data_IF_474695066000
#
_entry.id   IF_474695066000
#
_cell.length_a   1.000
_cell.length_b   1.000
_cell.length_c   1.000
_cell.angle_alpha   90.00
_cell.angle_beta   90.00
_cell.angle_gamma   90.00
#
_symmetry.space_group_name_H-M   'P 1'
#
loop_
_entity.id
_entity.type
_entity.pdbx_description
1 polymer ?
#
# COMPACT_ATOMS: atom_id res chain seq x y z
N UNK A 1 8.76 -5.37 -13.61
CA UNK A 1 8.73 -3.96 -14.65
C UNK A 1 7.05 -3.55 -14.27
N UNK A 2 6.33 -4.31 -15.11
CA UNK A 2 4.63 -3.80 -15.70
C UNK A 2 4.41 -3.55 -14.80
N UNK A 3 4.29 -3.89 -12.93
CA UNK A 3 3.49 -3.59 -11.69
C UNK A 3 4.02 -2.65 -11.50
N UNK A 4 5.41 -2.50 -11.27
CA UNK A 4 6.60 -0.98 -10.55
C UNK A 4 5.39 0.40 -11.34
N UNK A 5 5.43 0.35 -12.83
CA UNK A 5 4.74 1.49 -13.35
C UNK A 5 3.09 2.30 -12.12
N UNK A 6 2.68 1.09 -12.48
CA UNK A 6 0.84 0.97 -11.88
C UNK A 6 1.89 1.21 -10.22
N UNK A 7 1.85 0.72 -9.54
CA UNK A 7 2.52 1.45 -8.11
C UNK A 7 3.06 3.05 -8.00
N UNK A 8 3.91 3.31 -9.03
CA UNK A 8 4.47 4.69 -8.57
C UNK A 8 3.78 5.63 -9.63
N UNK A 9 3.11 5.10 -10.18
CA UNK A 9 1.92 6.20 -11.02
C UNK A 9 0.76 6.31 -10.06
N UNK A 10 0.25 5.18 -9.47
CA UNK A 10 -0.82 5.59 -8.28
C UNK A 10 -0.40 5.99 -6.88
N UNK A 11 0.74 6.08 -6.51
CA UNK A 11 1.30 6.84 -5.55
C UNK A 11 1.39 8.42 -6.38
N UNK A 12 2.22 8.34 -7.45
CA UNK A 12 1.90 10.04 -7.85
C UNK A 12 0.42 10.46 -8.34
N UNK A 13 -0.98 9.61 -8.30
CA UNK A 13 -2.39 10.17 -8.43
C UNK A 13 -2.33 10.82 -7.01
N UNK A 14 -1.89 9.60 -5.89
CA UNK A 14 -1.58 10.64 -4.52
C UNK A 14 -1.42 11.73 -4.06
N UNK A 15 0.33 12.08 -4.70
CA UNK A 15 0.72 12.74 -4.46
C UNK A 15 0.24 14.15 -5.31
N UNK A 16 -0.54 14.27 -6.40
CA UNK A 16 -0.91 15.15 -7.07
C UNK A 16 -2.73 15.34 -6.44
N UNK A 17 -3.53 14.77 -5.91
CA UNK A 17 -4.45 15.02 -5.17
C UNK A 17 -4.03 15.87 -4.07
N UNK A 18 -3.13 15.22 -3.05
CA UNK A 18 -2.32 16.38 -1.89
C UNK A 18 -1.63 17.69 -2.09
N UNK A 19 -1.05 17.64 -3.20
CA UNK A 19 -0.24 18.59 -4.11
C UNK A 19 1.14 18.62 -2.95
N UNK A 20 1.43 17.57 -2.86
CA UNK A 20 2.87 16.86 -2.34
C UNK A 20 3.76 15.84 -2.48
N UNK A 21 4.51 15.62 -2.51
CA UNK A 21 5.69 14.61 -2.74
C UNK A 21 6.15 14.04 -1.24
N UNK A 22 5.85 15.34 -0.45
CA UNK A 22 6.68 14.75 1.28
C UNK A 22 5.47 13.59 1.82
N UNK A 23 6.38 12.62 2.51
CA UNK A 23 4.94 11.41 3.37
C UNK A 23 4.25 12.50 4.28
N UNK A 24 5.21 13.33 4.94
CA UNK A 24 4.83 14.02 6.10
C UNK A 24 3.26 14.57 5.98
N UNK A 25 3.69 15.46 4.76
CA UNK A 25 2.85 16.74 4.56
C UNK A 25 1.55 16.09 4.30
N UNK A 26 1.28 14.61 3.32
CA UNK A 26 0.43 13.89 2.79
C UNK A 26 -0.51 13.66 3.65
N UNK A 27 -0.10 12.98 4.97
CA UNK A 27 -0.27 12.33 6.42
C UNK A 27 -1.32 13.81 7.17
N UNK A 28 -0.45 14.96 7.27
CA UNK A 28 -0.86 15.91 7.60
C UNK A 28 -2.35 16.72 6.95
N UNK A 29 -2.22 16.46 5.70
CA UNK A 29 -3.83 16.66 5.16
C UNK A 29 -4.91 15.82 5.30
N UNK A 30 -4.54 14.67 5.65
CA UNK A 30 -5.38 13.55 5.77
C UNK A 30 -6.31 13.42 7.04
N UNK A 31 -6.71 14.61 7.74
CA UNK A 31 -7.38 14.53 8.94
C UNK A 31 -8.89 14.51 8.82
N UNK A 32 -9.67 15.01 8.08
CA UNK A 32 -11.36 15.02 7.73
C UNK A 32 -11.38 13.38 6.86
N UNK A 33 -10.52 13.38 5.98
CA UNK A 33 -10.76 11.54 5.31
C UNK A 33 -9.70 11.66 4.64
N UNK A 34 -9.69 9.83 4.82
CA UNK A 34 -8.46 9.53 4.46
C UNK A 34 -8.40 9.09 2.95
N UNK A 35 -7.01 8.94 2.28
CA UNK A 35 -6.82 8.69 1.29
C UNK A 35 -7.69 7.88 0.44
N UNK A 36 -7.97 6.93 0.81
CA UNK A 36 -8.50 5.77 0.59
C UNK A 36 -10.41 6.32 0.42
N UNK A 37 -11.06 7.18 1.17
CA UNK A 37 -12.24 7.62 0.89
C UNK A 37 -11.86 9.03 -0.56
N UNK A 38 -10.91 9.59 -0.34
CA UNK A 38 -11.04 10.58 -1.80
C UNK A 38 -10.50 9.67 -3.07
N UNK A 39 -9.49 8.53 -3.05
CA UNK A 39 -9.51 8.21 -4.46
C UNK A 39 -9.48 7.08 -4.40
N UNK A 40 -10.20 5.67 -4.08
CA UNK A 40 -10.10 4.32 -3.80
C UNK A 40 -9.83 3.66 -5.16
N UNK A 41 -10.06 4.44 -6.68
CA UNK A 41 -9.64 3.91 -7.31
C UNK A 41 -7.72 4.00 -7.21
N UNK A 42 -6.78 4.80 -6.92
CA UNK A 42 -5.70 4.40 -6.82
C UNK A 42 -5.36 3.97 -5.56
N UNK A 43 -5.99 3.32 -4.38
CA UNK A 43 -6.01 2.56 -3.23
C UNK A 43 -6.09 0.96 -3.94
N UNK A 44 -6.80 0.71 -4.54
CA UNK A 44 -7.27 -0.87 -5.11
C UNK A 44 -5.70 -0.88 -6.41
N UNK A 45 -5.67 -0.03 -6.88
CA UNK A 45 -4.61 0.07 -7.75
C UNK A 45 -3.23 -0.41 -7.06
N UNK A 46 -2.97 0.75 -6.06
CA UNK A 46 -1.38 0.78 -5.29
C UNK A 46 -1.58 -0.97 -4.98
N UNK A 47 -2.50 -1.25 -3.72
CA UNK A 47 -2.87 -2.19 -3.04
C UNK A 47 -2.83 -3.82 -3.90
N UNK A 48 -3.41 -4.13 -5.15
CA UNK A 48 -2.82 -5.09 -6.01
C UNK A 48 -1.56 -5.27 -6.29
N UNK A 49 -0.91 -3.80 -6.68
CA UNK A 49 0.53 -3.72 -7.08
C UNK A 49 1.73 -3.96 -6.14
N UNK A 50 1.23 -3.86 -4.91
CA UNK A 50 1.47 -4.59 -3.84
C UNK A 50 1.96 -5.96 -3.58
N UNK A 51 0.60 -6.90 -3.74
CA UNK A 51 0.27 -7.84 -4.20
C UNK A 51 1.55 -8.94 -5.15
N UNK A 52 1.17 -8.52 -6.30
CA UNK A 52 1.95 -8.49 -7.73
C UNK A 52 3.17 -8.34 -7.52
N UNK A 53 3.76 -7.33 -7.27
CA UNK A 53 5.41 -6.83 -7.08
C UNK A 53 5.87 -7.52 -5.97
N UNK A 54 5.31 -8.50 -5.37
CA UNK A 54 5.90 -8.70 -4.30
C UNK A 54 5.83 -10.44 -4.04
N UNK A 55 5.24 -10.81 -5.31
CA UNK A 55 4.71 -12.23 -5.98
C UNK A 55 4.05 -12.77 -4.70
N UNK A 56 3.84 -12.26 -4.18
CA UNK A 56 2.30 -12.69 -2.94
C UNK A 56 1.15 -13.88 -3.79
N UNK A 57 0.44 -14.20 -2.66
CA UNK A 57 -0.73 -15.02 -2.85
C UNK A 57 -1.96 -13.82 -3.74
N UNK A 58 -2.34 -14.17 -4.23
CA UNK A 58 -2.18 -15.05 -5.50
C UNK A 58 -1.60 -14.93 -6.70
N UNK A 59 -0.68 -14.11 -6.66
CA UNK A 59 0.42 -13.68 -7.50
C UNK A 59 1.63 -14.80 -7.71
N UNK A 60 1.66 -15.98 -6.59
CA UNK A 60 3.15 -16.83 -6.54
C UNK A 60 3.75 -17.26 -7.33
N UNK A 61 3.53 -16.66 -8.76
CA UNK A 61 4.00 -17.54 -9.71
C UNK A 61 5.14 -17.95 -9.72
N UNK A 62 6.40 -17.52 -9.72
CA UNK A 62 7.98 -18.01 -9.02
C UNK A 62 8.37 -18.42 -8.07
N UNK A 63 7.32 -19.04 -7.43
CA UNK A 63 7.86 -19.83 -6.12
C UNK A 63 6.96 -20.89 -6.05
N UNK A 64 6.52 -20.91 -7.10
CA UNK A 64 5.36 -21.80 -6.95
C UNK A 64 5.85 -23.32 -7.34
N UNK A 65 5.96 -24.39 -6.30
CA UNK A 65 6.47 -25.60 -6.02
C UNK A 65 5.56 -26.60 -6.99
N UNK A 66 4.72 -26.70 -7.50
CA UNK A 66 3.48 -27.62 -7.98
C UNK A 66 3.94 -27.56 -9.78
N UNK A 67 4.42 -26.13 -10.01
CA UNK A 67 4.79 -25.97 -11.55
C UNK A 67 6.18 -26.20 -11.60
N UNK A 68 7.29 -25.71 -10.74
CA UNK A 68 8.33 -25.42 -11.33
C UNK A 68 9.68 -25.42 -9.74
N UNK A 69 9.23 -26.20 -9.23
CA UNK A 69 9.61 -26.53 -7.40
C UNK A 69 10.56 -25.31 -7.03
N UNK A 70 9.99 -24.30 -6.41
CA UNK A 70 10.41 -23.32 -5.54
C UNK A 70 11.41 -22.43 -6.74
N UNK A 71 11.56 -22.83 -8.42
CA UNK A 71 12.02 -21.50 -9.23
C UNK A 71 13.56 -21.83 -8.87
N UNK A 72 13.73 -20.41 -8.50
CA UNK A 72 15.59 -20.44 -8.75
C UNK A 72 15.95 -20.41 -7.22
N UNK A 73 14.83 -20.67 -6.31
CA UNK A 73 15.33 -20.84 -5.13
C UNK A 73 16.18 -21.73 -4.64
N UNK A 74 15.89 -22.68 -4.90
CA UNK A 74 16.66 -24.15 -5.12
C UNK A 74 17.78 -24.40 -5.30
N UNK A 75 18.55 -23.28 -6.07
CA UNK A 75 19.76 -23.03 -6.62
C UNK A 75 20.78 -22.90 -4.73
N UNK A 76 19.84 -21.76 -4.16
CA UNK A 76 20.52 -21.24 -3.10
C UNK A 76 20.80 -22.09 -1.78
N UNK A 77 21.66 -22.18 -1.07
CA UNK A 77 22.29 -22.59 -0.19
C UNK A 77 22.24 -21.99 1.27
N UNK A 78 21.96 -22.09 2.44
CA UNK A 78 21.77 -21.22 3.83
C UNK A 78 21.31 -19.73 3.93
N UNK A 79 22.12 -19.48 4.81
CA UNK A 79 22.01 -18.09 4.33
C UNK A 79 21.83 -17.26 3.20
N UNK A 80 22.04 -17.82 2.00
CA UNK A 80 21.38 -17.04 0.73
C UNK A 80 20.02 -17.28 0.32
N UNK A 81 19.71 -18.32 0.76
CA UNK A 81 18.61 -18.62 0.72
C UNK A 81 17.62 -17.90 1.56
N UNK A 82 17.94 -18.11 2.61
CA UNK A 82 17.17 -17.13 3.93
C UNK A 82 16.97 -15.82 3.56
N UNK A 83 18.08 -15.07 3.26
CA UNK A 83 18.15 -13.78 2.73
C UNK A 83 17.22 -13.19 1.35
N UNK A 84 16.87 -14.60 0.00
CA UNK A 84 16.57 -14.41 -1.01
C UNK A 84 15.22 -14.43 -0.64
N UNK A 85 14.61 -15.03 -0.07
CA UNK A 85 13.13 -15.63 0.83
C UNK A 85 12.43 -14.24 1.74
N UNK A 86 13.66 -13.61 2.12
CA UNK A 86 13.41 -12.60 3.23
C UNK A 86 13.26 -11.50 2.46
N UNK A 87 13.69 -11.30 1.93
CA UNK A 87 13.74 -10.01 0.77
C UNK A 87 12.14 -9.53 0.15
N UNK A 88 11.27 -10.74 0.04
CA UNK A 88 9.93 -10.20 -0.45
C UNK A 88 9.36 -10.20 0.88
N UNK A 89 9.77 -10.39 1.96
CA UNK A 89 9.16 -9.79 3.26
C UNK A 89 8.62 -8.36 4.00
N UNK A 90 10.23 -8.46 3.86
CA UNK A 90 10.77 -6.45 3.89
C UNK A 90 10.18 -5.59 2.27
N UNK A 91 10.13 -6.33 1.75
CA UNK A 91 9.21 -5.64 0.10
C UNK A 91 7.78 -5.72 0.41
N UNK A 92 7.08 -6.52 1.21
CA UNK A 92 6.00 -6.32 1.59
C UNK A 92 5.59 -5.30 2.27
N UNK A 93 6.60 -5.57 3.66
CA UNK A 93 5.98 -4.37 5.07
C UNK A 93 6.26 -2.83 4.33
N UNK A 94 7.58 -2.73 3.58
CA UNK A 94 7.72 -1.60 3.03
C UNK A 94 6.68 -0.64 2.46
N UNK A 95 6.03 -1.67 1.35
CA UNK A 95 4.98 -1.29 0.38
C UNK A 95 3.56 -1.16 1.35
N UNK A 96 3.54 -2.15 2.20
CA UNK A 96 1.88 -1.96 3.27
C UNK A 96 2.57 -0.55 3.86
N UNK A 97 3.84 -0.09 4.59
CA UNK A 97 3.86 1.21 5.48
C UNK A 97 3.62 2.31 4.44
N UNK A 98 3.95 1.88 3.11
CA UNK A 98 3.63 3.47 1.78
C UNK A 98 1.97 3.68 1.96
N UNK A 99 1.54 2.38 1.60
CA UNK A 99 -0.18 2.25 1.63
C UNK A 99 -0.53 2.79 3.01
N UNK A 100 -0.42 2.37 4.03
CA UNK A 100 -1.13 3.33 5.37
C UNK A 100 -0.44 4.95 5.70
N UNK A 101 0.85 5.24 4.65
CA UNK A 101 0.76 6.75 4.87
C UNK A 101 0.28 7.53 3.93
N UNK A 102 -0.26 6.69 2.76
CA UNK A 102 -0.61 7.33 1.88
C UNK A 102 -2.52 7.47 1.07
N UNK A 103 -2.67 6.11 1.91
CA UNK A 103 -4.36 5.87 2.10
C UNK A 103 -4.58 5.43 3.33
N UNK A 104 -4.00 5.37 4.57
CA UNK A 104 -5.08 5.65 5.70
C UNK A 104 -4.56 6.90 6.80
N UNK A 105 -4.26 7.41 6.31
CA UNK A 105 -3.64 8.72 7.39
C UNK A 105 -2.61 8.84 8.36
N UNK A 106 -1.44 7.47 7.90
CA UNK A 106 -0.71 7.37 8.28
C UNK A 106 -0.92 7.13 10.19
N UNK A 107 -0.68 8.10 10.93
CA UNK A 107 -0.52 8.47 12.50
C UNK A 107 -1.98 8.69 12.82
N UNK A 108 -2.90 9.58 12.10
CA UNK A 108 -4.16 10.17 11.81
C UNK A 108 -4.79 9.56 12.13
N UNK A 109 -5.77 9.31 13.88
CA UNK A 109 -7.05 8.67 13.51
C UNK A 109 -8.20 9.17 12.51
N UNK A 110 -9.60 8.15 12.15
CA UNK A 110 -10.21 8.74 11.37
C UNK A 110 -11.80 9.84 12.72
N UNK A 111 -11.17 8.84 13.94
CA UNK A 111 -11.99 9.80 15.16
C UNK A 111 -11.24 9.52 15.92
N UNK A 112 -10.57 11.35 16.25
CA UNK A 112 -9.67 10.91 17.30
C UNK A 112 -10.87 10.77 18.81
N UNK A 113 -10.42 9.40 19.27
CA UNK A 113 -11.01 9.25 20.61
C UNK A 113 -11.51 10.77 21.94
N UNK A 114 -12.53 10.98 22.85
CA UNK A 114 -13.00 11.75 23.25
C UNK A 114 -11.75 12.08 24.43
N UNK A 115 -11.24 13.50 24.16
CA UNK A 115 -10.28 14.13 25.23
C UNK A 115 -8.05 13.31 24.89
N UNK A 116 -8.25 12.74 23.60
CA UNK A 116 -7.39 12.74 23.25
C UNK A 116 -6.62 13.53 21.75
N UNK A 117 -7.77 14.49 21.39
CA UNK A 117 -7.49 15.53 20.35
C UNK A 117 -5.94 16.24 20.49
N UNK A 118 -5.14 16.12 19.49
CA UNK A 118 -4.22 16.75 19.40
C UNK A 118 -4.19 18.38 19.37
N UNK A 119 -5.04 19.25 19.38
CA UNK A 119 -5.41 20.13 19.78
C UNK A 119 -5.72 20.87 20.87
N UNK A 120 -6.05 19.77 21.95
CA UNK A 120 -6.23 20.12 23.31
C UNK A 120 -5.10 20.05 24.58
N UNK A 121 -3.89 19.53 24.14
CA UNK A 121 -2.56 18.80 24.92
C UNK A 121 -1.49 19.53 23.86
N UNK A 122 -0.96 20.41 24.41
CA UNK A 122 0.51 20.79 24.09
C UNK A 122 1.18 19.97 24.38
N UNK A 123 2.28 19.86 23.23
CA UNK A 123 2.99 18.22 23.32
C UNK A 123 3.46 18.08 24.23
N UNK A 124 3.52 17.72 25.37
CA UNK A 124 4.07 17.64 27.38
C UNK A 124 4.04 16.40 27.58
N UNK A 125 4.05 14.99 26.78
CA UNK A 125 4.19 13.72 27.40
C UNK A 125 4.93 12.78 26.38
N UNK A 126 5.62 12.30 27.16
CA UNK A 126 6.66 10.86 25.96
C UNK A 126 5.56 10.33 25.64
N UNK A 127 4.19 10.34 26.12
CA UNK A 127 2.67 9.99 25.21
C UNK A 127 2.75 10.12 24.27
N UNK A 128 2.72 10.74 24.05
CA UNK A 128 2.55 11.82 22.58
C UNK A 128 2.88 10.96 21.06
N UNK A 129 4.60 10.44 21.19
CA UNK A 129 5.54 9.81 20.26
C UNK A 129 4.44 8.09 20.04
N UNK A 130 4.09 7.72 21.05
CA UNK A 130 4.31 6.25 21.19
C UNK A 130 2.65 6.05 20.62
N UNK A 131 1.32 6.91 20.83
CA UNK A 131 0.57 6.28 20.05
C UNK A 131 0.58 6.49 18.54
N UNK A 132 0.77 7.54 17.86
CA UNK A 132 0.90 7.68 16.19
C UNK A 132 1.74 6.89 15.84
N UNK A 133 2.54 6.41 16.82
CA UNK A 133 3.89 5.33 16.27
C UNK A 133 2.76 3.83 16.45
N UNK A 134 1.96 3.42 17.47
CA UNK A 134 1.29 2.59 17.77
C UNK A 134 0.30 2.18 16.42
N UNK A 135 0.02 3.36 15.68
CA UNK A 135 -1.24 3.10 14.85
C UNK A 135 -0.61 3.22 13.37
N UNK A 136 0.65 4.05 13.53
CA UNK A 136 1.18 3.39 11.93
C UNK A 136 1.25 1.97 11.79
N UNK A 137 1.95 0.95 13.15
CA UNK A 137 2.49 -0.06 12.69
C UNK A 137 0.77 -0.95 12.79
N UNK A 138 0.18 -0.38 13.34
CA UNK A 138 -1.37 -1.02 13.79
C UNK A 138 -1.75 -1.37 12.15
N UNK A 139 -1.78 -0.28 11.97
CA UNK A 139 -2.41 -0.01 10.65
C UNK A 139 -1.50 -0.51 9.49
N UNK A 140 -0.21 -0.79 9.19
CA UNK A 140 0.54 -1.85 8.41
C UNK A 140 0.51 -2.87 8.78
N UNK A 141 0.28 -3.56 9.88
CA UNK A 141 0.04 -4.76 10.16
C UNK A 141 -1.02 -5.30 9.70
N UNK A 142 -1.88 -4.42 9.86
CA UNK A 142 -3.48 -4.98 9.13
C UNK A 142 -3.39 -5.21 7.68
N UNK A 143 -2.85 -4.22 7.02
CA UNK A 143 -2.48 -4.24 5.48
C UNK A 143 -1.83 -5.47 5.32
N UNK A 144 -1.18 -5.77 6.26
CA UNK A 144 0.17 -7.03 5.81
C UNK A 144 -0.62 -8.50 5.93
N UNK A 145 -1.73 -8.09 6.88
CA UNK A 145 -2.51 -9.38 7.34
C UNK A 145 -3.60 -9.97 6.16
N UNK A 146 -4.11 -8.47 6.00
CA UNK A 146 -4.63 -8.79 4.81
C UNK A 146 -4.63 -9.48 3.19
N UNK A 147 -3.52 -8.64 3.39
CA UNK A 147 -2.34 -9.23 2.08
C UNK A 147 -1.98 -11.17 2.32
N UNK A 148 -1.84 -11.59 3.24
CA UNK A 148 -1.84 -12.84 3.51
C UNK A 148 -3.25 -13.52 3.57
N UNK A 149 -4.46 -12.92 4.19
CA UNK A 149 -5.53 -13.44 4.41
C UNK A 149 -6.03 -13.99 2.75
N UNK A 150 -5.54 -12.96 1.89
CA UNK A 150 -6.00 -13.42 0.30
C UNK A 150 -5.53 -15.25 0.01
N UNK A 151 -4.66 -15.63 0.74
CA UNK A 151 -4.45 -17.05 0.39
C UNK A 151 -5.67 -17.72 1.00
N UNK A 152 -6.14 -17.62 1.73
CA UNK A 152 -7.77 -18.12 2.10
C UNK A 152 -8.60 -17.87 1.58
N UNK A 153 -8.78 -17.12 0.36
CA UNK A 153 -9.50 -16.62 -0.12
C UNK A 153 -9.55 -17.33 -1.50
N UNK A 154 -8.91 -16.37 -2.24
CA UNK A 154 -8.29 -16.81 -3.70
C UNK A 154 -7.86 -18.15 -4.27
N UNK A 155 -8.01 -18.58 -5.41
CA UNK A 155 -7.13 -19.70 -6.19
C UNK A 155 -5.76 -18.89 -6.78
N UNK A 156 -5.09 -19.54 -6.97
CA UNK A 156 -3.35 -19.15 -8.04
C UNK A 156 -3.63 -18.36 -9.14
N UNK A 157 -2.94 -17.20 -9.31
CA UNK A 157 -3.31 -16.87 -10.89
C UNK A 157 -1.99 -17.74 -11.54
N UNK A 158 -2.65 -18.00 -13.14
CA UNK A 158 -1.40 -17.97 -14.02
C UNK A 158 -0.78 -17.21 -14.62
N UNK A 159 0.44 -16.85 -14.99
CA UNK A 159 1.21 -15.74 -15.48
C UNK A 159 0.47 -14.91 -16.86
N UNK A 160 -0.20 -15.89 -17.51
CA UNK A 160 -1.23 -15.25 -18.87
C UNK A 160 -2.15 -14.09 -17.96
N UNK A 161 -2.73 -14.65 -16.87
CA UNK A 161 -3.90 -13.72 -16.58
C UNK A 161 -3.62 -12.73 -15.91
N UNK A 162 -2.16 -13.02 -15.19
CA UNK A 162 -1.76 -12.16 -13.97
C UNK A 162 -1.47 -10.64 -15.07
N UNK A 163 -0.43 -11.15 -16.08
CA UNK A 163 -0.12 -9.88 -17.13
C UNK A 163 -1.67 -9.39 -17.64
N UNK A 164 -2.55 -9.85 -17.75
CA UNK A 164 -3.53 -9.29 -18.61
C UNK A 164 -4.20 -8.66 -17.35
N UNK A 165 -4.83 -8.54 -16.33
CA UNK A 165 -5.05 -7.54 -15.22
C UNK A 165 -4.16 -6.71 -14.73
N UNK A 166 -2.58 -6.66 -14.92
CA UNK A 166 -1.80 -5.98 -14.82
C UNK A 166 -1.88 -4.41 -15.72
N UNK A 167 -1.94 -5.07 -17.15
CA UNK A 167 -2.16 -4.34 -18.56
C UNK A 167 -3.69 -4.04 -18.98
N UNK A 168 -4.50 -4.69 -18.19
CA UNK A 168 -6.37 -4.29 -19.20
C UNK A 168 -6.51 -3.80 -17.70
N UNK A 169 -6.75 -4.66 -16.84
CA UNK A 169 -7.55 -4.02 -15.44
C UNK A 169 -6.52 -2.75 -14.70
N UNK A 170 -5.25 -2.98 -14.61
CA UNK A 170 -4.90 -1.91 -13.35
C UNK A 170 -4.64 -0.52 -14.11
N UNK A 171 -3.80 -0.74 -14.97
CA UNK A 171 -3.52 0.30 -16.02
C UNK A 171 -5.11 1.07 -16.72
N UNK A 172 -6.13 0.46 -16.59
CA UNK A 172 -7.32 1.43 -16.69
C UNK A 172 -7.66 2.14 -15.74
N UNK A 173 -7.47 1.39 -14.20
CA UNK A 173 -7.90 1.90 -13.17
C UNK A 173 -6.61 2.53 -12.82
N UNK A 174 -5.89 2.79 -13.33
CA UNK A 174 -4.85 3.59 -12.50
C UNK A 174 -5.22 5.27 -13.40
N UNK A 175 -5.36 4.86 -15.08
CA UNK A 175 -5.54 6.53 -15.85
C UNK A 175 -7.08 7.51 -15.51
N UNK A 176 -7.84 6.23 -14.80
CA UNK A 176 -8.88 7.02 -14.40
C UNK A 176 -8.53 7.32 -12.82
N UNK A 177 -8.04 6.81 -12.10
CA UNK A 177 -7.82 7.24 -10.80
C UNK A 177 -6.77 8.46 -10.47
N UNK A 178 -5.78 8.44 -11.58
CA UNK A 178 -4.99 10.24 -12.07
C UNK A 178 -6.12 11.49 -12.25
N UNK A 179 -7.29 11.16 -13.43
CA UNK A 179 -7.89 11.99 -13.78
C UNK A 179 -9.02 12.47 -12.42
N UNK A 180 -9.40 11.17 -11.78
CA UNK A 180 -10.40 11.88 -10.38
C UNK A 180 -9.35 12.82 -9.46
N UNK A 181 -8.00 12.26 -9.67
CA UNK A 181 -7.25 13.06 -8.45
C UNK A 181 -7.43 14.43 -9.16
N UNK A 182 -7.17 15.06 -10.59
CA UNK A 182 -7.10 16.25 -11.31
C UNK A 182 -8.24 16.57 -11.00
N UNK A 183 -9.57 15.96 -11.37
CA UNK A 183 -10.81 16.38 -11.23
C UNK A 183 -11.36 16.85 -9.74
N UNK A 184 -11.06 16.26 -8.76
CA UNK A 184 -11.11 16.81 -7.38
C UNK A 184 -10.20 17.61 -6.62
N UNK A 185 -8.90 17.87 -7.25
CA UNK A 185 -8.11 19.19 -7.21
C UNK A 185 -8.71 20.29 -7.92
N UNK A 186 -9.08 20.26 -9.11
CA UNK A 186 -9.74 21.37 -9.87
C UNK A 186 -11.10 21.65 -9.75
N UNK A 187 -12.50 21.22 -9.27
CA UNK A 187 -13.47 21.15 -8.44
C UNK A 187 -13.24 22.20 -7.00
N UNK A 188 -11.89 22.32 -6.39
CA UNK A 188 -11.79 23.30 -5.70
C UNK A 188 -11.23 21.94 -4.84
N UNK A 189 -10.85 20.57 -4.46
CA UNK A 189 -10.94 20.05 -3.43
C UNK A 189 -9.89 20.55 -2.27
N UNK A 190 -8.90 21.25 -2.24
CA UNK A 190 -8.06 21.98 -1.24
C UNK A 190 -7.55 23.40 -1.09
N UNK A 191 -8.42 23.85 -1.19
CA UNK A 191 -8.38 25.68 -0.54
C UNK A 191 -9.46 25.40 0.98
#
# INVERSE_FOLDING_TARGET
VSYEVSLLLSALSMAVLFASLNFLDIVEKQTRLWGIALNPLAAIVFFLSILVSTSKFPFEIAEADTEIVCGPYTEYSGIIYGLSMGYGYVKTYVLSLMFTLLFLGGWNPIVWPPGLSPTLAGYSLPSDIFFPSFMVLAKTLIVMAFSVFLRAVYPRYRIDQAIKIGWHVLFTLLILSIILSISIVMVGGWK
#
